data_IF_913143790278
#
_entry.id   IF_913143790278
#
_cell.length_a   1.000
_cell.length_b   1.000
_cell.length_c   1.000
_cell.angle_alpha   90.00
_cell.angle_beta   90.00
_cell.angle_gamma   90.00
#
_symmetry.space_group_name_H-M   'P 1'
#
loop_
_entity.id
_entity.type
_entity.pdbx_description
1 polymer ?
#
# COMPACT_ATOMS: atom_id res chain seq x y z
N UNK A 1 -4.84 12.59 29.93
CA UNK A 1 -5.29 11.75 29.06
C UNK A 1 -3.92 11.84 28.32
N UNK A 2 -3.15 10.26 27.82
CA UNK A 2 -2.44 9.92 27.23
C UNK A 2 -2.48 9.44 26.22
N UNK A 3 -2.60 9.92 24.88
CA UNK A 3 -2.67 9.46 23.76
C UNK A 3 -1.59 8.42 23.42
N UNK A 4 -1.51 7.15 23.13
CA UNK A 4 -0.45 6.54 22.55
C UNK A 4 -0.14 6.77 21.61
N UNK A 5 1.09 7.03 21.13
CA UNK A 5 1.36 7.18 19.39
C UNK A 5 1.16 5.53 18.47
N UNK A 6 -0.14 6.32 17.91
CA UNK A 6 -0.76 5.50 16.81
C UNK A 6 0.61 5.31 15.67
N UNK A 7 0.82 4.32 15.55
CA UNK A 7 1.96 3.91 14.66
C UNK A 7 1.19 3.21 13.39
N UNK A 8 1.88 4.20 12.17
CA UNK A 8 1.42 3.50 10.61
C UNK A 8 1.47 2.52 10.65
N UNK A 9 0.85 1.55 10.04
CA UNK A 9 1.34 0.30 9.34
C UNK A 9 2.10 -0.17 8.48
N UNK A 10 2.54 -0.58 8.12
CA UNK A 10 4.08 -1.07 7.16
C UNK A 10 3.90 -2.51 6.43
N UNK A 11 3.50 -2.60 5.56
CA UNK A 11 3.37 -3.66 4.54
C UNK A 11 4.00 -3.99 3.36
N UNK A 12 4.43 -5.21 2.68
CA UNK A 12 5.23 -5.60 1.64
C UNK A 12 4.10 -6.28 1.37
N UNK A 13 4.15 -5.93 -0.22
CA UNK A 13 3.50 -6.82 -1.17
C UNK A 13 4.11 -6.23 -2.39
N UNK A 14 5.19 -7.63 -2.32
CA UNK A 14 5.80 -8.15 -3.60
C UNK A 14 7.32 -7.13 -3.56
N UNK A 15 6.89 -6.53 -4.79
CA UNK A 15 7.66 -5.28 -5.14
C UNK A 15 7.45 -3.56 -4.35
N UNK A 16 6.30 -3.81 -3.96
CA UNK A 16 5.56 -2.46 -3.38
C UNK A 16 5.96 -2.64 -2.09
N UNK A 17 6.44 -1.59 -0.97
CA UNK A 17 6.05 -1.06 0.54
C UNK A 17 4.66 -0.01 0.38
N UNK A 18 4.12 -0.28 1.06
CA UNK A 18 2.41 0.28 1.48
C UNK A 18 2.22 0.80 2.73
N UNK A 19 1.92 2.00 3.40
CA UNK A 19 1.80 2.26 4.55
C UNK A 19 0.48 2.78 4.67
N UNK A 20 -0.25 2.06 5.67
CA UNK A 20 -1.64 2.33 5.96
C UNK A 20 -1.83 3.17 7.33
N UNK A 21 -2.71 4.14 7.09
CA UNK A 21 -3.18 4.64 8.08
C UNK A 21 -3.95 4.32 9.17
N UNK A 22 -4.25 4.29 9.91
CA UNK A 22 -5.12 3.93 11.18
C UNK A 22 -6.80 3.64 10.21
N UNK A 23 -7.21 5.01 9.44
CA UNK A 23 -8.67 5.31 9.10
C UNK A 23 -8.24 5.34 6.99
N UNK A 24 -8.78 4.25 6.79
CA UNK A 24 -8.53 4.38 5.38
C UNK A 24 -10.16 4.87 5.25
N UNK A 25 -10.75 6.29 4.14
CA UNK A 25 -11.11 6.59 3.63
C UNK A 25 -11.37 6.15 1.88
N UNK A 26 -12.59 5.93 1.32
CA UNK A 26 -12.42 5.79 -0.27
C UNK A 26 -13.75 5.56 -0.47
N UNK A 27 -14.38 6.21 -1.97
CA UNK A 27 -15.66 5.71 -2.77
C UNK A 27 -15.46 4.67 -3.81
N UNK A 28 -15.96 3.55 -2.94
CA UNK A 28 -16.65 2.38 -4.06
C UNK A 28 -17.81 2.61 -5.02
N UNK A 29 -16.93 1.92 -6.26
CA UNK A 29 -18.07 2.11 -7.53
C UNK A 29 -17.72 0.67 -8.06
N UNK A 30 -18.54 0.04 -9.04
CA UNK A 30 -18.11 -0.99 -9.56
C UNK A 30 -16.52 -0.98 -10.41
N UNK A 31 -15.65 -2.00 -10.25
CA UNK A 31 -14.53 -1.63 -10.39
C UNK A 31 -13.34 -0.84 -9.93
N UNK A 32 -13.86 -0.32 -9.20
CA UNK A 32 -12.69 0.54 -8.89
C UNK A 32 -12.89 1.25 -7.65
N UNK A 33 -12.23 1.87 -6.81
CA UNK A 33 -12.29 2.48 -5.51
C UNK A 33 -11.44 4.11 -5.73
N UNK A 34 -11.97 4.95 -5.71
CA UNK A 34 -11.21 6.30 -5.99
C UNK A 34 -11.64 7.42 -4.46
N UNK A 35 -10.73 8.57 -4.68
CA UNK A 35 -10.69 9.26 -3.36
C UNK A 35 -10.36 8.60 -2.01
N UNK A 36 -9.02 7.36 -2.12
CA UNK A 36 -8.58 7.07 -1.43
C UNK A 36 -7.78 8.32 -0.13
N UNK A 37 -7.89 8.20 1.06
CA UNK A 37 -7.15 8.44 2.02
C UNK A 37 -6.70 7.36 2.61
N UNK A 38 -5.50 8.19 3.34
CA UNK A 38 -4.75 6.91 4.69
C UNK A 38 -3.89 5.63 4.08
N UNK A 39 -3.85 5.83 2.41
CA UNK A 39 -2.67 4.67 2.35
C UNK A 39 -1.39 5.12 1.51
N UNK A 40 -0.61 5.05 1.35
CA UNK A 40 0.92 5.92 0.97
C UNK A 40 1.69 4.74 0.19
N UNK A 41 1.60 4.82 -0.95
CA UNK A 41 3.06 3.68 -1.46
C UNK A 41 4.16 4.02 -2.06
N UNK A 42 5.25 3.18 -1.41
CA UNK A 42 6.60 3.75 -1.49
C UNK A 42 6.97 3.72 -2.76
N UNK A 43 7.37 4.84 -3.89
CA UNK A 43 7.80 4.56 -5.04
C UNK A 43 9.29 5.43 -5.31
N UNK A 44 10.16 4.29 -5.34
CA UNK A 44 11.47 4.85 -5.86
C UNK A 44 11.69 5.52 -3.66
N UNK A 45 12.32 6.85 -3.52
CA UNK A 45 12.72 7.59 -2.58
C UNK A 45 11.47 7.81 -1.83
N UNK A 46 10.21 8.29 -2.54
CA UNK A 46 9.09 8.91 -2.21
C UNK A 46 8.06 8.26 -1.92
N UNK A 47 7.41 8.55 -1.00
CA UNK A 47 5.75 7.94 -0.35
C UNK A 47 4.71 9.10 -1.08
N UNK A 48 4.13 8.52 -1.63
CA UNK A 48 3.04 8.93 -2.81
C UNK A 48 1.76 8.23 -2.18
N UNK A 49 0.81 9.32 -2.30
CA UNK A 49 -0.97 8.62 -2.10
C UNK A 49 -1.48 7.97 -3.20
N UNK A 50 -2.01 6.71 -2.95
CA UNK A 50 -2.75 6.33 -3.53
C UNK A 50 -4.04 6.67 -3.77
N UNK A 51 -4.11 7.14 -4.94
CA UNK A 51 -5.42 7.66 -5.24
C UNK A 51 -6.81 7.03 -5.94
N UNK A 52 -6.21 5.85 -6.18
CA UNK A 52 -6.91 4.78 -6.87
C UNK A 52 -6.97 3.50 -7.19
N UNK A 53 -7.87 2.54 -7.23
CA UNK A 53 -7.29 1.42 -7.14
C UNK A 53 -8.54 1.04 -8.58
N UNK A 54 -8.01 0.35 -9.11
CA UNK A 54 -9.25 -0.37 -10.85
C UNK A 54 -8.59 -1.97 -10.71
N UNK A 55 -9.74 -2.63 -11.19
CA UNK A 55 -9.31 -4.06 -11.68
C UNK A 55 -10.25 -3.68 -13.04
N UNK A 56 -10.25 -5.19 -13.96
CA UNK A 56 -10.63 -4.96 -15.68
C UNK A 56 -12.29 -5.50 -15.44
N UNK A 57 -12.96 -5.26 -16.13
CA UNK A 57 -14.53 -5.58 -15.89
C UNK A 57 -14.66 -6.42 -17.70
N UNK A 58 -14.98 -7.80 -17.35
CA UNK A 58 -14.57 -8.84 -16.47
C UNK A 58 -13.79 -8.88 -15.83
N UNK A 59 -13.62 -8.87 -14.50
CA UNK A 59 -12.52 -9.79 -13.69
C UNK A 59 -11.46 -10.15 -14.36
N UNK A 60 -9.98 -9.96 -14.09
CA UNK A 60 -8.88 -11.05 -14.44
C UNK A 60 -8.10 -10.71 -13.48
N UNK A 61 -6.98 -11.16 -13.31
CA UNK A 61 -6.01 -11.21 -12.46
C UNK A 61 -4.93 -9.61 -12.49
N UNK A 62 -6.11 -8.91 -12.67
CA UNK A 62 -5.12 -7.48 -12.85
C UNK A 62 -5.81 -6.98 -12.16
N UNK A 63 -5.19 -5.77 -11.64
CA UNK A 63 -4.94 -4.72 -10.53
C UNK A 63 -4.60 -3.58 -10.86
N UNK A 64 -4.79 -2.88 -10.90
CA UNK A 64 -3.82 -1.27 -11.46
C UNK A 64 -4.36 -0.34 -10.16
N UNK A 65 -2.82 -0.04 -9.84
CA UNK A 65 -2.65 1.09 -8.65
C UNK A 65 -2.19 2.25 -9.19
N UNK A 66 -3.12 3.56 -9.08
CA UNK A 66 -2.66 5.00 -9.43
C UNK A 66 -2.51 5.42 -7.86
N UNK A 67 -1.20 6.41 -8.12
CA UNK A 67 -0.59 7.05 -7.17
C UNK A 67 0.07 8.14 -7.80
N UNK A 68 -0.56 9.67 -7.82
CA UNK A 68 0.07 10.82 -8.63
C UNK A 68 0.39 10.44 -10.08
N UNK A 69 1.06 10.78 -10.86
CA UNK A 69 1.09 10.34 -12.30
C UNK A 69 1.16 9.04 -12.62
N UNK A 70 1.88 7.92 -11.77
CA UNK A 70 2.35 6.72 -12.36
C UNK A 70 0.73 5.79 -11.64
N UNK A 71 0.96 5.11 -12.81
CA UNK A 71 -0.26 3.96 -12.95
C UNK A 71 0.72 2.72 -12.64
N UNK A 72 0.18 1.35 -11.88
CA UNK A 72 0.95 0.51 -11.79
C UNK A 72 -0.32 -0.98 -12.49
N UNK A 73 0.53 -1.71 -12.76
CA UNK A 73 -0.08 -2.70 -12.80
C UNK A 73 0.51 -4.15 -12.03
N UNK A 74 -0.58 -4.74 -11.37
CA UNK A 74 0.23 -5.67 -10.08
C UNK A 74 -1.28 -6.60 -10.28
N UNK A 75 -0.45 -8.12 -9.53
CA UNK A 75 -1.14 -9.31 -9.66
C UNK A 75 -2.29 -9.34 -8.61
N UNK A 76 -2.93 -9.69 -8.96
CA UNK A 76 -4.55 -9.83 -7.76
C UNK A 76 -4.33 -10.94 -6.80
N UNK A 77 -2.92 -12.25 -7.23
CA UNK A 77 -2.72 -13.43 -6.25
C UNK A 77 -1.91 -12.55 -4.53
N UNK A 78 -1.38 -11.27 -5.03
CA UNK A 78 -0.22 -10.70 -3.83
C UNK A 78 -1.51 -10.48 -3.00
N UNK A 79 -2.83 -10.06 -3.20
CA UNK A 79 -3.98 -9.79 -2.03
C UNK A 79 -4.61 -10.87 -1.57
N UNK A 80 -4.58 -12.21 -2.31
CA UNK A 80 -5.36 -13.31 -1.47
C UNK A 80 -4.16 -13.52 -0.41
N UNK A 81 -3.43 -13.00 -0.04
CA UNK A 81 -2.41 -13.43 1.39
C UNK A 81 -2.40 -12.70 2.14
N UNK A 82 -2.73 -12.77 3.47
CA UNK A 82 -2.78 -11.83 4.87
C UNK A 82 -1.56 -11.77 4.32
N UNK A 83 -0.91 -10.27 4.52
CA UNK A 83 0.50 -10.02 5.26
C UNK A 83 0.68 -8.98 6.30
N UNK A 84 1.81 -9.88 7.35
CA UNK A 84 1.32 -9.23 8.29
C UNK A 84 2.01 -7.63 8.50
N UNK A 85 1.14 -6.53 9.60
CA UNK A 85 1.94 -5.59 9.84
C UNK A 85 3.01 -5.40 10.34
N UNK A 86 4.25 -4.57 9.92
CA UNK A 86 5.36 -4.13 10.63
C UNK A 86 5.12 -2.40 11.51
N UNK A 87 5.95 -2.64 12.16
CA UNK A 87 6.26 -1.24 12.94
C UNK A 87 6.87 -0.46 11.98
N UNK A 88 7.34 1.18 11.62
CA UNK A 88 8.08 1.53 11.65
C UNK A 88 9.97 1.21 12.02
N UNK A 89 9.94 0.87 13.15
CA UNK A 89 11.39 0.10 13.44
C UNK A 89 11.55 -0.86 13.01
N UNK A 90 10.82 -2.21 12.85
CA UNK A 90 11.20 -3.15 12.18
C UNK A 90 11.03 -3.60 10.74
N UNK A 91 10.52 -2.17 9.79
CA UNK A 91 10.97 -2.02 8.65
C UNK A 91 12.12 -1.60 8.33
N UNK A 92 12.90 -0.52 9.11
CA UNK A 92 14.20 0.24 9.00
C UNK A 92 15.41 -0.83 9.48
N UNK A 93 15.22 -1.83 10.20
CA UNK A 93 15.78 -2.66 10.45
C UNK A 93 15.81 -3.70 9.90
N UNK A 94 14.82 -3.91 8.82
CA UNK A 94 14.82 -4.56 7.38
C UNK A 94 15.64 -4.27 6.58
N UNK A 95 15.64 -2.95 6.09
CA UNK A 95 16.57 -2.33 5.29
C UNK A 95 17.78 -2.35 5.09
N UNK A 96 18.24 -1.82 6.45
CA UNK A 96 19.16 -1.67 7.17
C UNK A 96 20.00 -3.30 7.24
N UNK A 97 19.62 -4.63 6.95
CA UNK A 97 20.14 -5.67 7.51
C UNK A 97 20.48 -5.99 5.96
N UNK A 98 19.71 -5.45 4.74
CA UNK A 98 19.88 -6.04 3.64
C UNK A 98 20.99 -4.86 2.56
N UNK A 99 22.26 -4.31 3.31
CA UNK A 99 22.88 -3.63 2.76
C UNK A 99 24.41 -3.99 3.10
N UNK A 100 24.09 -5.11 3.94
CA UNK A 100 25.80 -5.85 4.75
C UNK A 100 25.56 -6.98 3.63
N UNK A 101 26.20 -7.59 2.52
CA UNK A 101 26.45 -8.07 1.49
C UNK A 101 27.08 -8.08 0.35
#
# INVERSE_FOLDING_TARGET
MVELEKQPCYVQLDEYLVSYDELILGTLKLGSITNLEGVRVKWLLLWLKLDEIKVDLPPNDNIYLQFGLVNKKVDVHQFQTIHSCSSRHLWMFKIGAQSVG
#
